data_IF_903132795956
#
_entry.id   IF_903132795956
#
_cell.length_a   1.000
_cell.length_b   1.000
_cell.length_c   1.000
_cell.angle_alpha   90.00
_cell.angle_beta   90.00
_cell.angle_gamma   90.00
#
_symmetry.space_group_name_H-M   'P 1'
#
loop_
_entity.id
_entity.type
_entity.pdbx_description
1 polymer ?
#
# COMPACT_ATOMS: atom_id res chain seq x y z
N UNK A 1 15.57 5.72 2.70
CA UNK A 1 13.77 5.49 1.74
C UNK A 1 13.38 6.45 1.23
N UNK A 2 12.96 6.68 -0.28
CA UNK A 2 12.30 7.79 -0.69
C UNK A 2 11.25 8.46 -0.73
N UNK A 3 10.45 8.56 0.43
CA UNK A 3 9.13 8.39 0.86
C UNK A 3 9.21 10.25 0.66
N UNK A 4 8.31 10.58 0.65
CA UNK A 4 8.23 12.09 0.41
C UNK A 4 8.59 12.29 2.53
N UNK A 5 8.94 13.56 2.56
CA UNK A 5 9.35 14.44 3.96
C UNK A 5 7.55 14.49 4.95
N UNK A 6 6.96 14.84 3.89
CA UNK A 6 5.71 15.71 4.71
C UNK A 6 4.62 14.55 4.95
N UNK A 7 4.46 13.99 6.42
CA UNK A 7 3.94 13.04 6.84
C UNK A 7 2.32 13.18 6.13
N UNK A 8 1.41 13.94 5.70
CA UNK A 8 0.00 14.73 5.26
C UNK A 8 0.49 13.94 3.69
N UNK A 9 1.35 13.79 3.24
CA UNK A 9 1.28 13.87 1.73
C UNK A 9 0.61 12.29 0.78
N UNK A 10 -0.39 12.51 0.10
CA UNK A 10 -0.98 11.82 -0.90
C UNK A 10 0.01 11.08 -1.20
N UNK A 11 0.10 9.90 -1.54
CA UNK A 11 1.00 8.34 -2.28
C UNK A 11 0.04 7.55 -2.94
N UNK A 12 0.25 7.68 -4.15
CA UNK A 12 -0.16 7.27 -5.28
C UNK A 12 0.62 6.00 -5.96
N UNK A 13 0.29 4.88 -5.45
CA UNK A 13 0.92 3.38 -5.82
C UNK A 13 0.53 2.56 -7.14
N UNK A 14 1.32 2.79 -8.40
CA UNK A 14 0.63 1.50 -9.73
C UNK A 14 2.24 0.92 -9.45
N UNK A 15 1.32 -0.74 -9.20
CA UNK A 15 2.18 -1.53 -8.84
C UNK A 15 1.16 -2.90 -9.98
N UNK A 16 2.34 -3.77 -11.04
CA UNK A 16 1.75 -4.79 -11.40
C UNK A 16 2.95 -5.88 -10.89
N UNK A 17 2.31 -6.99 -10.84
CA UNK A 17 3.36 -8.36 -10.48
C UNK A 17 4.34 -7.74 -9.25
N UNK A 18 5.42 -8.20 -9.21
CA UNK A 18 6.70 -7.89 -8.24
C UNK A 18 6.95 -6.67 -8.00
N UNK A 19 6.22 -5.60 -8.82
CA UNK A 19 6.58 -4.12 -8.74
C UNK A 19 5.87 -3.78 -7.63
N UNK A 20 5.20 -4.44 -7.15
CA UNK A 20 4.59 -4.00 -5.64
C UNK A 20 5.56 -4.05 -4.51
N UNK A 21 7.06 -4.16 -4.73
CA UNK A 21 7.42 -4.95 -3.17
C UNK A 21 8.15 -3.69 -2.83
N UNK A 22 8.43 -2.06 -3.55
CA UNK A 22 8.86 -1.38 -2.70
C UNK A 22 7.52 -0.65 -1.95
N UNK A 23 6.41 -1.22 -2.35
CA UNK A 23 5.36 -0.30 -1.88
C UNK A 23 5.08 -0.97 -0.63
N UNK A 24 5.10 -2.87 -0.70
CA UNK A 24 4.86 -3.58 0.92
C UNK A 24 5.77 -2.85 1.82
N UNK A 25 6.89 -2.40 1.07
CA UNK A 25 7.94 -1.83 2.42
C UNK A 25 7.07 -0.73 3.19
N UNK A 26 6.71 0.48 2.22
CA UNK A 26 6.49 1.78 2.30
C UNK A 26 5.51 1.74 2.74
N UNK A 27 4.19 0.42 2.74
CA UNK A 27 3.32 0.69 3.66
C UNK A 27 2.92 -0.22 4.55
N UNK A 28 4.00 -1.17 5.31
CA UNK A 28 4.27 -1.85 5.70
C UNK A 28 4.84 -0.35 7.25
N UNK A 29 6.11 0.43 6.66
CA UNK A 29 6.39 1.20 7.38
C UNK A 29 5.48 2.58 7.76
N UNK A 30 4.33 2.76 6.81
CA UNK A 30 3.21 3.79 6.95
C UNK A 30 2.13 2.99 8.20
N UNK A 31 2.01 1.61 8.22
CA UNK A 31 0.43 1.53 8.82
C UNK A 31 1.41 0.66 9.87
N UNK A 32 2.02 -0.30 10.23
CA UNK A 32 2.26 -1.23 11.03
C UNK A 32 3.72 -0.87 11.82
N UNK A 33 4.59 0.18 11.55
CA UNK A 33 6.25 0.57 12.31
C UNK A 33 5.31 1.39 13.12
N UNK A 34 6.00 1.63 14.17
CA UNK A 34 6.26 2.81 14.50
C UNK A 34 8.03 3.57 14.97
N UNK A 35 7.71 5.04 14.63
CA UNK A 35 9.03 5.65 14.58
C UNK A 35 9.13 6.50 14.92
N UNK A 36 10.08 7.57 15.89
CA UNK A 36 9.73 8.90 16.52
C UNK A 36 9.41 9.79 15.94
N UNK A 37 10.06 9.61 15.03
CA UNK A 37 10.47 10.89 13.87
C UNK A 37 9.30 11.25 12.86
N UNK A 38 8.59 9.46 12.79
CA UNK A 38 8.14 9.85 11.65
C UNK A 38 6.52 9.18 11.98
N UNK A 39 5.32 9.75 11.56
CA UNK A 39 4.27 8.99 11.72
C UNK A 39 3.18 9.60 9.95
N UNK A 40 2.68 8.32 9.53
CA UNK A 40 2.10 9.38 8.38
C UNK A 40 0.32 9.22 8.97
N UNK A 41 -0.13 10.66 7.94
CA UNK A 41 -1.35 10.82 8.73
C UNK A 41 -1.88 11.44 7.14
N UNK A 42 -1.43 11.44 6.02
CA UNK A 42 -1.77 11.39 4.30
C UNK A 42 -2.72 10.26 4.24
N UNK A 43 -2.77 10.04 2.49
CA UNK A 43 -3.36 9.30 2.13
C UNK A 43 -2.65 7.87 1.01
N UNK A 44 -2.77 6.69 1.08
CA UNK A 44 -1.81 5.93 0.65
C UNK A 44 -2.73 5.05 -0.23
N UNK A 45 -2.36 5.45 -1.62
CA UNK A 45 -3.47 4.95 -2.30
C UNK A 45 -2.64 3.65 -3.24
N UNK A 46 -2.77 2.34 -3.31
CA UNK A 46 -2.28 1.26 -3.84
C UNK A 46 -3.54 0.78 -5.06
N UNK A 47 -3.08 0.76 -6.51
CA UNK A 47 -3.44 0.12 -7.67
C UNK A 47 -3.03 -1.26 -7.54
N UNK A 48 -2.76 -2.35 -7.58
CA UNK A 48 -2.45 -3.56 -7.71
C UNK A 48 -3.16 -4.42 -9.04
N UNK A 49 -2.47 -4.43 -10.27
CA UNK A 49 -2.54 -5.55 -11.37
C UNK A 49 -1.86 -6.91 -11.13
N UNK A 50 -2.46 -8.08 -11.54
CA UNK A 50 -2.20 -8.97 -11.56
C UNK A 50 -3.09 -9.85 -12.76
N UNK A 51 -3.05 -11.19 -13.09
CA UNK A 51 -3.73 -11.78 -14.24
C UNK A 51 -4.94 -12.57 -13.55
N UNK A 52 -4.63 -13.28 -12.37
CA UNK A 52 -5.69 -13.69 -11.66
C UNK A 52 -5.70 -13.53 -10.32
N UNK A 53 -6.95 -13.33 -9.69
CA UNK A 53 -6.55 -13.29 -7.80
C UNK A 53 -5.89 -14.11 -7.01
N UNK A 54 -5.50 -15.34 -7.42
CA UNK A 54 -4.86 -16.36 -6.74
C UNK A 54 -3.55 -15.49 -6.65
N UNK A 55 -2.94 -14.59 -7.98
CA UNK A 55 -1.64 -14.07 -7.79
C UNK A 55 -1.56 -12.75 -7.11
N UNK A 56 -2.71 -12.47 -6.54
CA UNK A 56 -2.59 -11.25 -5.58
C UNK A 56 -1.63 -11.42 -4.22
N UNK A 57 -0.44 -10.93 -4.63
CA UNK A 57 0.76 -10.94 -3.37
C UNK A 57 0.68 -10.16 -2.29
N UNK A 58 0.45 -10.89 -1.08
CA UNK A 58 0.35 -10.27 0.08
C UNK A 58 -1.33 -9.49 0.40
N UNK A 59 -2.66 -9.96 -0.11
CA UNK A 59 -3.92 -9.45 -0.06
C UNK A 59 -4.04 -9.51 1.13
N UNK A 60 -3.71 -10.36 2.02
CA UNK A 60 -4.16 -10.31 3.66
C UNK A 60 -3.65 -9.32 4.11
N UNK A 61 -2.41 -9.07 3.89
CA UNK A 61 -1.59 -7.97 4.98
C UNK A 61 -2.47 -6.27 4.37
N UNK A 62 -2.60 -5.98 3.28
CA UNK A 62 -2.99 -5.42 2.96
C UNK A 62 -4.44 -4.91 3.26
N UNK A 63 -5.40 -6.09 3.30
CA UNK A 63 -6.69 -6.04 4.23
C UNK A 63 -6.32 -5.54 5.56
N UNK A 64 -5.86 -6.16 6.07
CA UNK A 64 -5.39 -5.70 7.46
C UNK A 64 -5.02 -4.23 7.47
N UNK A 65 -4.03 -3.42 6.92
CA UNK A 65 -3.91 -2.16 6.34
C UNK A 65 -4.97 -1.35 6.53
N UNK A 66 -6.23 -1.74 5.63
CA UNK A 66 -7.03 -0.90 5.34
C UNK A 66 -7.98 -1.14 6.23
N UNK A 67 -8.69 -2.22 7.11
CA UNK A 67 -9.03 -2.42 8.44
C UNK A 67 -8.86 -1.26 9.43
N UNK A 68 -7.54 -1.36 9.65
CA UNK A 68 -6.67 -0.34 10.89
C UNK A 68 -6.50 1.03 10.40
N UNK A 69 -6.72 1.52 9.10
CA UNK A 69 -6.45 2.74 8.44
C UNK A 69 -7.59 3.05 7.10
N UNK A 70 -9.28 3.00 7.38
CA UNK A 70 -10.12 2.71 6.72
C UNK A 70 -9.89 4.12 5.68
N UNK A 71 -9.44 5.58 6.35
CA UNK A 71 -9.95 6.51 5.98
C UNK A 71 -8.43 7.46 5.61
N UNK A 72 -7.10 6.77 5.68
CA UNK A 72 -5.72 6.36 5.55
C UNK A 72 -5.24 5.98 4.00
N UNK A 73 -5.67 4.10 4.25
CA UNK A 73 -5.55 3.60 2.83
C UNK A 73 -6.98 3.33 1.95
N UNK A 74 -6.41 3.31 0.36
CA UNK A 74 -6.72 2.84 -0.47
C UNK A 74 -6.42 1.63 -1.09
N UNK A 75 -7.27 0.64 -1.73
CA UNK A 75 -6.78 -0.88 -2.60
C UNK A 75 -7.95 -1.00 -3.53
N UNK A 76 -7.15 -0.72 -4.30
CA UNK A 76 -7.66 -1.27 -6.04
C UNK A 76 -7.15 -2.54 -6.84
N UNK A 77 -7.52 -3.42 -6.96
CA UNK A 77 -7.15 -4.72 -7.97
C UNK A 77 -7.86 -4.33 -8.98
N UNK A 78 -6.88 -4.82 -10.20
CA UNK A 78 -6.95 -4.70 -11.50
C UNK A 78 -6.76 -6.35 -12.07
N UNK A 79 -7.25 -7.36 -12.14
CA UNK A 79 -7.62 -8.52 -12.30
C UNK A 79 -7.92 -8.75 -14.20
N UNK A 80 -6.90 -9.25 -14.41
CA UNK A 80 -6.78 -9.01 -16.77
C UNK A 80 -6.95 -10.04 -17.04
N UNK A 81 -7.29 -11.48 -16.59
CA UNK A 81 -7.78 -12.82 -16.88
C UNK A 81 -8.55 -13.69 -15.99
N UNK A 82 -9.44 -12.70 -15.35
CA UNK A 82 -10.89 -13.42 -14.39
C UNK A 82 -11.96 -13.66 -15.25
#
# INVERSE_FOLDING_TARGET
MLMPKDPNATIIMLATGTGIAPFRSFLWKMFFEKHDDYKFNGLAWLFLGVPTSSLLLYKEEFEKMREKAPDNFRLDFAVSRE
#
